data_IF_057651505657
#
_entry.id   IF_057651505657
#
_cell.length_a   1.000
_cell.length_b   1.000
_cell.length_c   1.000
_cell.angle_alpha   90.00
_cell.angle_beta   90.00
_cell.angle_gamma   90.00
#
_symmetry.space_group_name_H-M   'P 1'
#
loop_
_entity.id
_entity.type
_entity.pdbx_description
1 polymer ?
#
# COMPACT_ATOMS: atom_id res chain seq x y z
N UNK A 1 -3.15 -10.29 -2.05
CA UNK A 1 -2.04 -9.68 -1.65
C UNK A 1 -1.80 -10.01 -0.21
N UNK A 2 -2.23 -9.31 0.93
CA UNK A 2 -2.05 -9.51 2.17
C UNK A 2 -1.72 -10.81 2.17
N UNK A 3 -2.96 -11.77 2.33
CA UNK A 3 -2.50 -12.92 2.71
C UNK A 3 -1.43 -13.50 2.25
N UNK A 4 -0.97 -13.54 1.38
CA UNK A 4 0.63 -13.91 0.51
C UNK A 4 1.44 -13.46 1.38
N UNK A 5 1.70 -12.26 1.37
CA UNK A 5 2.38 -11.36 2.81
C UNK A 5 2.45 -12.01 3.97
N UNK A 6 1.34 -11.98 4.95
CA UNK A 6 1.22 -13.06 5.77
C UNK A 6 1.84 -14.14 6.03
N UNK A 7 1.43 -15.16 4.77
CA UNK A 7 1.82 -16.48 4.27
C UNK A 7 3.44 -17.15 4.33
N UNK A 8 3.94 -15.74 3.95
CA UNK A 8 5.18 -15.29 3.60
C UNK A 8 6.15 -15.35 4.78
N UNK A 9 4.92 -14.25 5.73
CA UNK A 9 5.99 -14.37 7.19
C UNK A 9 6.09 -15.02 8.38
N UNK A 10 4.41 -15.79 7.69
CA UNK A 10 4.48 -17.38 8.83
C UNK A 10 5.65 -18.44 8.52
N UNK A 11 6.05 -18.80 6.98
CA UNK A 11 7.35 -19.36 6.43
C UNK A 11 8.81 -19.04 7.45
N UNK A 12 8.83 -17.73 7.28
CA UNK A 12 10.20 -17.38 7.81
C UNK A 12 10.07 -17.47 9.55
N UNK A 13 9.29 -17.31 10.09
CA UNK A 13 9.05 -17.39 11.33
C UNK A 13 9.00 -18.45 11.87
N UNK A 14 9.96 -19.04 12.64
CA UNK A 14 10.28 -20.65 13.25
C UNK A 14 9.42 -20.31 14.85
N UNK A 15 8.79 -19.51 15.39
CA UNK A 15 8.53 -19.27 16.93
C UNK A 15 6.93 -18.83 16.43
N UNK A 16 6.18 -18.86 17.20
CA UNK A 16 4.65 -18.10 17.31
C UNK A 16 5.04 -16.83 17.98
N UNK A 17 5.50 -16.97 19.17
CA UNK A 17 6.19 -15.77 19.75
C UNK A 17 7.10 -14.45 18.72
N UNK A 18 7.77 -14.74 18.23
CA UNK A 18 8.47 -14.01 16.94
C UNK A 18 7.52 -13.60 15.94
N UNK A 19 6.50 -14.58 15.28
CA UNK A 19 5.44 -13.85 14.52
C UNK A 19 4.53 -12.97 15.23
N UNK A 20 3.98 -13.31 16.59
CA UNK A 20 2.84 -12.32 16.91
C UNK A 20 3.45 -11.01 17.47
N UNK A 21 5.18 -10.64 17.68
CA UNK A 21 5.08 -9.87 17.92
C UNK A 21 5.73 -8.82 16.70
N UNK A 22 6.31 -9.90 15.73
CA UNK A 22 6.86 -9.20 13.91
C UNK A 22 5.31 -8.60 13.23
N UNK A 23 4.34 -9.46 13.64
CA UNK A 23 2.88 -9.19 13.37
C UNK A 23 2.44 -7.92 13.96
N UNK A 24 2.40 -7.74 14.91
CA UNK A 24 2.17 -6.43 15.83
C UNK A 24 2.79 -5.11 15.06
N UNK A 25 4.00 -5.35 15.35
CA UNK A 25 5.12 -3.88 14.98
C UNK A 25 4.91 -4.10 13.12
N UNK A 26 4.44 -4.72 12.56
CA UNK A 26 4.04 -4.40 11.24
C UNK A 26 3.02 -4.40 10.58
N UNK A 27 2.05 -4.40 11.24
CA UNK A 27 0.25 -4.49 11.69
C UNK A 27 0.28 -2.31 11.92
N UNK A 28 1.35 -2.01 13.43
CA UNK A 28 1.44 -0.73 13.16
C UNK A 28 1.73 0.29 12.03
N UNK A 29 3.05 -0.22 11.49
CA UNK A 29 3.65 0.19 10.33
C UNK A 29 2.75 0.29 8.99
N UNK A 30 1.93 -0.44 9.02
CA UNK A 30 0.88 -0.59 7.63
C UNK A 30 0.18 0.19 8.35
N UNK A 31 -0.39 0.60 9.40
CA UNK A 31 -1.35 2.16 9.38
C UNK A 31 -0.50 3.37 9.03
N UNK A 32 0.99 3.71 9.72
CA UNK A 32 1.18 4.81 8.72
C UNK A 32 1.41 4.74 7.53
N UNK A 33 2.21 3.66 7.12
CA UNK A 33 2.64 3.68 5.95
C UNK A 33 1.55 3.55 4.45
N UNK A 34 0.20 3.31 5.06
CA UNK A 34 -0.44 3.66 4.20
C UNK A 34 -1.43 5.01 4.28
N UNK A 35 -1.11 5.52 5.40
CA UNK A 35 -1.76 6.97 5.32
C UNK A 35 -3.24 7.11 5.99
N UNK A 36 -3.23 6.11 6.84
CA UNK A 36 -4.67 5.81 7.72
C UNK A 36 -4.69 6.90 8.81
N UNK A 37 -3.80 6.71 9.52
CA UNK A 37 -3.45 7.66 10.57
C UNK A 37 -3.23 9.32 10.41
N UNK A 38 -1.77 9.33 9.41
CA UNK A 38 -1.52 10.81 8.93
C UNK A 38 -1.50 10.53 7.52
N UNK A 39 -2.61 11.69 6.88
CA UNK A 39 -2.37 11.99 5.09
C UNK A 39 -0.66 11.88 4.84
N UNK A 40 -0.57 11.38 4.50
CA UNK A 40 0.40 11.01 2.69
C UNK A 40 1.56 12.42 2.96
N UNK A 41 0.74 13.45 2.70
CA UNK A 41 1.68 14.77 2.24
C UNK A 41 2.08 15.49 3.24
N UNK A 42 1.64 15.46 4.73
CA UNK A 42 2.43 15.58 5.55
C UNK A 42 3.60 15.04 5.98
N UNK A 43 4.11 14.33 5.16
CA UNK A 43 5.26 13.46 5.32
C UNK A 43 6.85 13.91 4.78
N UNK A 44 7.83 14.51 5.46
CA UNK A 44 8.80 14.40 4.36
C UNK A 44 8.43 13.38 3.16
N UNK A 45 9.42 14.33 1.86
CA UNK A 45 9.22 13.68 0.55
C UNK A 45 9.72 11.95 0.82
N UNK A 46 11.08 12.24 1.60
CA UNK A 46 11.92 10.90 1.05
C UNK A 46 10.92 9.56 2.32
N UNK A 47 10.51 9.79 3.21
CA UNK A 47 9.01 8.80 3.62
C UNK A 47 7.85 8.61 3.12
N UNK A 48 7.66 9.87 1.99
CA UNK A 48 6.17 9.83 0.53
C UNK A 48 6.86 8.69 -0.21
N UNK A 49 7.80 8.32 -0.48
CA UNK A 49 8.74 7.80 -1.44
C UNK A 49 8.97 6.05 -1.12
N UNK A 50 9.11 6.17 0.51
CA UNK A 50 9.17 4.79 0.93
C UNK A 50 7.85 4.55 0.59
N UNK A 51 6.50 5.23 0.95
CA UNK A 51 5.27 4.66 1.16
C UNK A 51 4.61 4.53 -0.24
N UNK A 52 5.19 5.00 -1.50
CA UNK A 52 5.13 4.65 -2.63
C UNK A 52 5.45 3.85 -3.52
N UNK A 53 7.17 3.53 -2.36
CA UNK A 53 7.53 1.94 -2.91
C UNK A 53 7.03 0.61 -2.66
N UNK A 54 6.12 0.69 -1.04
CA UNK A 54 5.30 0.27 -0.49
C UNK A 54 3.99 -0.46 -1.18
N UNK A 55 4.35 -2.17 -1.12
CA UNK A 55 2.81 -2.87 -2.14
C UNK A 55 1.82 -2.41 -1.35
N UNK A 56 1.95 -3.00 -0.44
CA UNK A 56 0.72 -2.68 0.55
C UNK A 56 -0.48 -0.73 0.27
N UNK A 57 0.54 0.00 0.02
CA UNK A 57 0.26 1.58 0.16
C UNK A 57 -0.37 1.48 -1.15
N UNK A 58 -0.51 0.58 -2.17
CA UNK A 58 -1.01 0.64 -3.50
C UNK A 58 -2.62 0.06 -3.01
N UNK A 59 -3.00 -1.21 -2.89
CA UNK A 59 -4.16 -1.38 -1.95
C UNK A 59 -4.97 -0.46 -1.39
N UNK A 60 -4.28 0.69 -0.39
CA UNK A 60 -5.20 1.32 -0.16
C UNK A 60 -5.22 2.63 -1.04
N UNK A 61 -4.61 2.96 -1.67
CA UNK A 61 -5.11 4.34 -2.95
C UNK A 61 -6.49 3.47 -3.56
N UNK A 62 -6.16 2.31 -4.12
CA UNK A 62 -7.29 1.67 -4.80
C UNK A 62 -8.33 1.51 -3.64
N UNK A 63 -8.73 1.26 -2.85
CA UNK A 63 -9.48 1.40 -1.74
C UNK A 63 -10.19 2.60 -1.57
N UNK A 64 -9.35 3.97 -1.35
CA UNK A 64 -9.35 5.23 -1.19
C UNK A 64 -10.05 5.96 -2.65
N UNK A 65 -9.44 5.36 -3.94
CA UNK A 65 -10.22 5.99 -5.45
C UNK A 65 -11.88 5.30 -5.40
N UNK A 66 -11.92 3.91 -4.72
CA UNK A 66 -13.38 3.64 -4.77
C UNK A 66 -13.87 4.30 -3.97
N UNK A 67 -14.01 4.35 -2.51
CA UNK A 67 -14.77 4.99 -1.63
C UNK A 67 -14.89 6.62 -1.54
N UNK A 68 -14.01 7.07 -2.14
CA UNK A 68 -13.32 8.81 -1.98
C UNK A 68 -14.16 9.38 -3.11
N UNK A 69 -14.60 8.29 -4.21
CA UNK A 69 -15.13 8.83 -5.76
C UNK A 69 -16.04 10.03 -5.87
N UNK A 70 -17.02 9.80 -4.88
CA UNK A 70 -18.71 9.91 -5.58
C UNK A 70 -18.46 11.90 -4.20
N UNK A 71 -17.35 11.23 -3.14
CA UNK A 71 -17.41 12.44 -2.19
C UNK A 71 -16.45 13.62 -2.81
N UNK A 72 -15.03 13.25 -3.47
CA UNK A 72 -14.08 13.98 -4.59
C UNK A 72 -15.27 15.22 -5.51
N UNK A 73 -15.95 14.40 -5.90
CA UNK A 73 -16.93 14.48 -7.36
C UNK A 73 -17.53 15.59 -6.83
N UNK A 74 -18.98 15.86 -5.65
CA UNK A 74 -19.57 16.82 -4.93
C UNK A 74 -18.81 17.85 -4.59
N UNK A 75 -17.93 17.71 -3.45
CA UNK A 75 -16.90 18.44 -2.75
C UNK A 75 -16.20 19.75 -3.78
N UNK A 76 -15.88 19.21 -4.73
CA UNK A 76 -14.46 19.66 -5.72
C UNK A 76 -15.05 20.18 -6.69
N UNK A 77 -16.60 19.70 -7.10
CA UNK A 77 -17.37 20.59 -8.25
C UNK A 77 -17.16 22.12 -8.27
N UNK A 78 -16.52 22.48 -9.38
CA UNK A 78 -16.26 24.01 -10.18
C UNK A 78 -14.53 24.44 -9.36
N UNK A 79 -14.37 23.46 -8.73
CA UNK A 79 -12.56 24.08 -8.14
C UNK A 79 -11.67 23.82 -8.92
N UNK A 80 -10.97 24.50 -9.07
CA UNK A 80 -9.87 24.20 -10.16
C UNK A 80 -8.56 23.10 -10.33
N UNK A 81 -8.04 22.44 -11.26
CA UNK A 81 -7.62 21.09 -11.72
C UNK A 81 -6.29 21.31 -10.67
N UNK A 82 -5.80 22.31 -10.43
CA UNK A 82 -4.17 21.73 -9.31
C UNK A 82 -4.94 21.64 -7.85
N UNK A 83 -5.94 22.41 -7.46
CA UNK A 83 -6.80 22.20 -5.91
C UNK A 83 -6.77 20.89 -5.71
N UNK A 84 -7.96 20.37 -7.01
CA UNK A 84 -8.34 18.73 -7.34
C UNK A 84 -7.05 17.69 -7.05
N UNK A 85 -5.99 17.95 -7.71
CA UNK A 85 -4.43 17.46 -8.05
C UNK A 85 -3.79 17.41 -6.94
N UNK A 86 -3.82 18.34 -6.33
CA UNK A 86 -2.71 18.58 -5.31
C UNK A 86 -3.71 17.84 -3.74
N UNK A 87 -4.85 18.04 -3.48
CA UNK A 87 -5.85 16.99 -2.59
C UNK A 87 -5.75 15.81 -2.47
N UNK A 88 -5.82 15.50 -3.98
CA UNK A 88 -5.73 14.05 -3.89
C UNK A 88 -4.04 13.34 -3.88
N UNK A 89 -3.04 14.03 -3.80
CA UNK A 89 -2.11 13.64 -3.86
C UNK A 89 -2.25 13.32 -1.97
N UNK A 90 -2.24 14.42 -1.35
CA UNK A 90 -1.84 14.81 -0.19
C UNK A 90 -2.77 13.46 0.74
N UNK A 91 -3.86 13.33 0.37
CA UNK A 91 -4.72 12.20 1.12
C UNK A 91 -4.06 11.14 0.13
N UNK A 92 -3.35 10.86 -1.15
CA UNK A 92 -2.89 9.65 -1.12
C UNK A 92 -4.50 8.86 -1.70
N UNK A 93 -4.73 9.75 -2.66
CA UNK A 93 -5.82 8.99 -3.81
C UNK A 93 -4.99 8.40 -4.87
N UNK A 94 -4.14 9.53 -4.84
CA UNK A 94 -3.47 9.24 -6.50
C UNK A 94 -2.04 8.84 -6.05
N UNK A 95 -1.33 8.72 -6.74
CA UNK A 95 0.61 8.55 -6.54
C UNK A 95 1.01 9.11 -7.48
N UNK A 96 1.52 10.62 -7.97
CA UNK A 96 2.36 10.85 -8.93
C UNK A 96 4.04 10.45 -8.40
N UNK A 97 4.58 10.63 -9.83
CA UNK A 97 6.33 10.04 -9.82
C UNK A 97 6.29 10.89 -11.19
N UNK A 98 7.19 12.53 -10.63
CA UNK A 98 6.99 13.17 -11.72
C UNK A 98 5.95 13.44 -12.07
N UNK A 99 6.04 13.91 -13.61
CA UNK A 99 5.19 14.17 -14.33
C UNK A 99 4.16 12.98 -14.59
N UNK A 100 4.35 12.09 -14.13
CA UNK A 100 3.32 10.46 -14.33
C UNK A 100 2.12 10.09 -12.82
N UNK A 101 1.25 10.07 -13.55
CA UNK A 101 -0.31 9.95 -12.34
C UNK A 101 -0.08 8.37 -12.56
N UNK A 102 -0.06 7.72 -11.57
CA UNK A 102 0.04 6.36 -11.55
C UNK A 102 -1.79 5.66 -11.37
N UNK A 103 -2.44 5.66 -12.59
CA UNK A 103 -3.85 5.35 -12.65
C UNK A 103 -3.94 3.71 -11.46
N UNK A 104 -5.67 3.83 -11.10
CA UNK A 104 -5.95 2.69 -10.53
C UNK A 104 -5.32 1.66 -11.45
N UNK A 105 -5.27 1.04 -12.71
CA UNK A 105 -4.48 0.00 -13.17
C UNK A 105 -3.27 -0.48 -13.11
N UNK A 106 -2.57 0.82 -12.79
CA UNK A 106 -0.99 0.64 -12.43
C UNK A 106 -0.71 -0.16 -11.13
N UNK A 107 -1.79 0.85 -10.51
CA UNK A 107 -1.95 -0.07 -8.78
C UNK A 107 -2.30 -1.23 -9.01
N UNK A 108 -3.23 -1.87 -9.85
CA UNK A 108 -4.12 -3.24 -9.25
C UNK A 108 -2.49 -4.05 -9.89
N UNK A 109 -2.07 -3.60 -10.99
CA UNK A 109 -0.46 -4.42 -11.47
C UNK A 109 0.45 -4.81 -10.24
N UNK A 110 0.42 -3.61 -9.62
CA UNK A 110 1.19 -3.74 -8.26
C UNK A 110 0.92 -5.00 -7.22
N UNK A 111 -0.63 -4.33 -7.17
CA UNK A 111 -1.02 -5.34 -6.08
C UNK A 111 -0.90 -6.96 -6.27
N UNK A 112 -1.24 -6.88 -7.65
CA UNK A 112 -1.12 -8.63 -8.19
C UNK A 112 0.30 -9.19 -8.41
N UNK A 113 1.48 -8.35 -9.51
CA UNK A 113 2.40 -8.63 -9.05
C UNK A 113 2.88 -9.10 -8.19
N UNK A 114 2.62 -8.10 -6.62
CA UNK A 114 3.34 -8.63 -5.20
C UNK A 114 3.15 -10.25 -5.22
N UNK A 115 1.59 -9.58 -5.12
CA UNK A 115 0.68 -11.39 -4.76
C UNK A 115 1.19 -12.64 -5.24
N UNK A 116 1.68 -12.47 -6.39
CA UNK A 116 2.02 -13.81 -7.08
C UNK A 116 3.90 -14.04 -6.41
N UNK A 117 4.62 -12.75 -6.50
CA UNK A 117 6.01 -12.84 -6.04
C UNK A 117 5.96 -13.59 -4.37
N UNK A 118 5.24 -12.89 -3.30
CA UNK A 118 4.93 -13.40 -2.12
C UNK A 118 4.44 -14.76 -1.86
N UNK A 119 3.47 -15.10 -2.90
CA UNK A 119 3.14 -16.57 -2.96
C UNK A 119 4.18 -17.56 -3.50
N UNK A 120 4.46 -17.27 -4.43
CA UNK A 120 6.10 -18.00 -5.23
C UNK A 120 7.22 -18.05 -3.94
N UNK A 121 7.56 -17.23 -3.50
CA UNK A 121 8.41 -17.13 -2.26
C UNK A 121 7.93 -17.85 -1.17
N UNK A 122 6.83 -17.92 -1.11
CA UNK A 122 6.17 -18.61 0.57
C UNK A 122 6.76 -20.56 0.13
N UNK A 123 6.13 -20.45 -1.55
CA UNK A 123 6.33 -22.01 -1.92
C UNK A 123 7.64 -22.35 -1.88
N UNK A 124 8.48 -21.30 -2.51
CA UNK A 124 9.87 -22.49 -2.17
C UNK A 124 10.64 -22.46 -0.84
N UNK A 125 9.91 -21.59 -0.20
CA UNK A 125 10.94 -21.88 1.41
C UNK A 125 10.13 -22.81 1.93
N UNK A 126 8.77 -23.16 2.02
CA UNK A 126 8.37 -24.58 2.52
C UNK A 126 8.99 -25.28 1.65
N UNK A 127 9.24 -25.50 0.50
CA UNK A 127 9.59 -26.76 -0.09
C UNK A 127 11.32 -26.69 0.21
N UNK A 128 11.97 -25.92 0.51
CA UNK A 128 13.08 -25.72 1.07
C UNK A 128 13.26 -26.69 3.10
N UNK A 129 12.22 -26.26 3.05
CA UNK A 129 12.19 -27.07 4.73
C UNK A 129 11.45 -28.12 4.75
N UNK A 130 11.72 -28.62 3.74
CA UNK A 130 11.12 -30.35 3.69
C UNK A 130 12.33 -31.37 3.42
N UNK A 131 13.64 -30.74 2.68
CA UNK A 131 14.50 -31.56 2.53
C UNK A 131 15.63 -31.52 4.30
#
# INVERSE_FOLDING_TARGET
MNTSIVLFMVTLFKSRNAYATASTIIGTLIGFLTGIYIPIGSFPSGVQWVIKCFPISHSAVIFRQIMMHDSMVTVFEGAPQDVISATKESLGVIYSYGDYEMGTTGNMLVVLITAVVFFLLSCLVMNKQKE
#
